data_IF_727011683948
#
_entry.id   IF_727011683948
#
_cell.length_a   1.000
_cell.length_b   1.000
_cell.length_c   1.000
_cell.angle_alpha   90.00
_cell.angle_beta   90.00
_cell.angle_gamma   90.00
#
_symmetry.space_group_name_H-M   'P 1'
#
loop_
_entity.id
_entity.type
_entity.pdbx_description
1 polymer ?
#
# COMPACT_ATOMS: atom_id res chain seq x y z
N UNK A 1 -14.83 -11.12 2.06
CA UNK A 1 -14.98 -10.99 0.07
C UNK A 1 -16.20 -10.77 -0.49
N UNK A 2 -17.13 -12.54 0.57
CA UNK A 2 -18.23 -12.50 -0.42
C UNK A 2 -19.37 -11.72 0.40
N UNK A 3 -19.43 -10.68 0.84
CA UNK A 3 -20.23 -9.41 1.34
C UNK A 3 -19.60 -7.91 0.64
N UNK A 4 -18.56 -8.20 0.06
CA UNK A 4 -18.08 -7.36 -0.98
C UNK A 4 -18.71 -7.10 -2.10
N UNK A 5 -18.60 -8.45 -2.69
CA UNK A 5 -19.09 -9.27 -4.03
C UNK A 5 -20.81 -8.96 -4.10
N UNK A 6 -21.65 -9.21 -2.78
CA UNK A 6 -22.84 -8.76 -2.89
C UNK A 6 -23.22 -7.49 -2.56
N UNK A 7 -22.49 -6.40 -2.07
CA UNK A 7 -23.02 -5.19 -2.02
C UNK A 7 -22.87 -4.41 -3.16
N UNK A 8 -21.90 -5.00 -4.28
CA UNK A 8 -21.54 -4.30 -5.62
C UNK A 8 -22.24 -4.58 -6.54
N UNK A 9 -23.18 -5.91 -6.48
CA UNK A 9 -24.60 -5.60 -7.61
C UNK A 9 -25.54 -5.27 -7.02
N UNK A 10 -25.53 -4.51 -6.02
CA UNK A 10 -26.62 -3.34 -5.86
C UNK A 10 -26.09 -1.92 -5.59
N UNK A 11 -24.99 -1.54 -5.21
CA UNK A 11 -24.41 -0.16 -5.11
C UNK A 11 -23.04 -0.06 -5.49
N UNK A 12 -22.30 0.78 -5.98
CA UNK A 12 -20.76 1.02 -6.19
C UNK A 12 -20.08 1.32 -4.59
N UNK A 13 -19.56 0.11 -4.31
CA UNK A 13 -18.25 -0.08 -3.07
C UNK A 13 -17.22 0.28 -3.05
N UNK A 14 -16.77 1.48 -2.77
CA UNK A 14 -15.42 1.68 -2.27
C UNK A 14 -14.63 1.11 -1.26
N UNK A 15 -13.41 0.66 -1.09
CA UNK A 15 -13.13 0.02 0.08
C UNK A 15 -12.84 0.84 0.78
N UNK A 16 -12.71 1.65 1.38
CA UNK A 16 -12.28 2.58 3.03
C UNK A 16 -10.49 2.54 3.59
N UNK A 17 -9.69 2.99 3.65
CA UNK A 17 -8.41 3.08 4.45
C UNK A 17 -7.89 1.80 4.49
N UNK A 18 -7.89 1.02 2.98
CA UNK A 18 -7.90 -0.66 3.17
C UNK A 18 -6.34 -0.81 2.32
N UNK A 19 -5.43 -0.27 3.08
CA UNK A 19 -4.35 -0.90 2.09
C UNK A 19 -4.26 -2.02 1.21
N UNK A 20 -3.32 -3.18 1.30
CA UNK A 20 -3.57 -4.53 1.02
C UNK A 20 -4.74 -4.73 0.54
N UNK A 21 -6.06 -4.86 1.74
CA UNK A 21 -7.09 -5.45 1.73
C UNK A 21 -8.00 -4.65 0.42
N UNK A 22 -7.49 -3.67 0.28
CA UNK A 22 -7.99 -3.11 -1.03
C UNK A 22 -8.37 -3.30 -2.31
N UNK A 23 -6.94 -3.75 -2.40
CA UNK A 23 -6.84 -4.63 -3.67
C UNK A 23 -7.77 -5.85 -3.90
N UNK A 24 -7.75 -6.53 -2.24
CA UNK A 24 -8.60 -7.61 -2.47
C UNK A 24 -10.26 -7.34 -2.77
N UNK A 25 -10.47 -6.65 -1.71
CA UNK A 25 -12.01 -5.58 -2.04
C UNK A 25 -12.19 -5.07 -3.89
N UNK A 26 -11.35 -4.84 -4.07
CA UNK A 26 -11.42 -4.34 -5.68
C UNK A 26 -11.38 -5.88 -6.74
N UNK A 27 -10.70 -6.75 -6.09
CA UNK A 27 -10.95 -7.95 -6.75
C UNK A 27 -12.34 -9.30 -6.30
N UNK A 28 -12.51 -8.28 -5.43
CA UNK A 28 -14.36 -8.92 -5.21
C UNK A 28 -14.73 -8.37 -5.37
N UNK A 29 -15.11 -6.95 -6.07
CA UNK A 29 -15.73 -6.75 -7.22
C UNK A 29 -16.30 -4.69 -6.32
N UNK A 30 -15.40 -4.42 -5.62
CA UNK A 30 -15.08 -2.85 -5.06
C UNK A 30 -14.79 -2.11 -6.53
N UNK A 31 -15.37 -0.73 -6.60
CA UNK A 31 -14.99 -0.09 -7.99
C UNK A 31 -13.42 0.46 -7.62
N UNK A 32 -13.33 0.92 -6.24
CA UNK A 32 -12.07 0.87 -6.09
C UNK A 32 -11.49 0.85 -4.48
N UNK A 33 -10.27 1.84 -4.43
CA UNK A 33 -10.48 1.87 -2.65
C UNK A 33 -9.52 2.96 -2.47
N UNK A 34 -9.70 3.74 -1.34
CA UNK A 34 -9.22 4.92 -0.63
C UNK A 34 -7.91 4.22 0.10
N UNK A 35 -6.82 4.88 -0.61
CA UNK A 35 -5.65 4.88 -0.06
C UNK A 35 -5.56 6.32 0.59
N UNK A 36 -5.53 6.35 1.58
CA UNK A 36 -4.73 7.53 2.43
C UNK A 36 -3.47 7.84 2.74
N UNK A 37 -3.17 8.80 1.15
CA UNK A 37 -1.73 8.53 1.30
C UNK A 37 -0.76 9.10 2.26
N UNK A 38 -0.39 7.76 2.49
CA UNK A 38 0.81 7.37 3.90
C UNK A 38 0.38 7.44 5.15
N UNK A 39 -0.91 7.92 5.97
CA UNK A 39 -0.32 7.74 7.13
C UNK A 39 -1.46 7.07 7.85
N UNK A 40 -2.74 6.66 6.98
CA UNK A 40 -3.55 6.36 7.27
C UNK A 40 -4.49 4.97 6.65
N UNK A 41 -3.70 4.17 6.04
CA UNK A 41 -3.72 3.12 5.15
C UNK A 41 -3.85 1.77 6.12
N UNK A 42 -3.50 2.03 7.51
CA UNK A 42 -4.24 0.75 8.06
C UNK A 42 -5.42 1.41 8.67
N UNK A 43 -6.48 0.75 8.86
CA UNK A 43 -7.56 1.06 9.46
C UNK A 43 -7.60 0.59 10.78
N UNK A 44 -7.01 1.19 11.37
CA UNK A 44 -7.08 1.20 12.63
C UNK A 44 -7.83 2.20 13.54
N UNK A 45 -8.82 1.32 13.82
CA UNK A 45 -10.15 2.00 14.56
C UNK A 45 -9.47 2.82 16.03
N UNK A 46 -8.79 2.10 16.74
CA UNK A 46 -8.74 2.52 17.97
C UNK A 46 -7.28 3.57 17.90
N UNK A 47 -6.83 3.63 16.77
CA UNK A 47 -5.57 4.98 16.42
C UNK A 47 -6.31 6.00 16.22
N UNK A 48 -7.21 5.62 15.29
CA UNK A 48 -8.01 6.73 14.69
C UNK A 48 -9.05 7.65 15.81
N UNK A 49 -9.55 6.51 16.97
CA UNK A 49 -10.58 7.08 18.12
C UNK A 49 -9.28 8.12 18.72
N UNK A 50 -7.97 7.33 18.71
CA UNK A 50 -7.13 8.32 20.02
C UNK A 50 -6.56 9.65 19.21
N UNK A 51 -6.44 10.15 17.76
CA UNK A 51 -6.00 11.09 17.10
C UNK A 51 -7.20 12.10 17.41
N UNK A 52 -8.60 11.72 17.63
CA UNK A 52 -9.40 12.46 17.62
C UNK A 52 -9.63 12.97 19.37
N UNK A 53 -8.84 12.85 19.92
CA UNK A 53 -9.28 13.06 21.30
C UNK A 53 -8.32 15.12 21.07
N UNK A 54 -8.72 15.39 22.08
CA UNK A 54 -8.11 16.83 21.74
C UNK A 54 -6.66 16.98 22.04
N UNK A 55 -5.42 17.32 22.04
CA UNK A 55 -4.49 17.17 22.17
C UNK A 55 -4.00 18.57 23.06
N UNK A 56 -3.06 18.75 23.36
CA UNK A 56 -3.04 19.87 24.51
C UNK A 56 -1.94 20.74 23.07
N UNK A 57 -1.80 22.10 22.84
CA UNK A 57 -1.84 23.04 22.22
C UNK A 57 0.15 22.31 22.35
N UNK A 58 0.68 22.12 21.15
CA UNK A 58 2.00 21.95 21.35
C UNK A 58 3.12 22.83 20.50
N UNK A 59 3.64 23.19 21.17
CA UNK A 59 4.36 24.96 20.35
C UNK A 59 5.08 23.96 19.19
N UNK A 60 5.01 25.10 18.13
CA UNK A 60 5.61 25.14 17.06
C UNK A 60 6.43 24.03 16.51
N UNK A 61 5.72 22.54 16.09
CA UNK A 61 6.18 22.30 14.85
C UNK A 61 5.61 22.29 13.77
N UNK A 62 6.46 22.69 12.98
CA UNK A 62 6.33 22.89 11.87
C UNK A 62 5.74 21.66 10.98
N UNK A 63 4.25 21.63 10.14
CA UNK A 63 3.73 20.93 9.87
C UNK A 63 4.08 20.22 8.57
N UNK A 64 5.59 19.41 8.87
CA UNK A 64 6.04 18.66 7.82
C UNK A 64 5.47 17.86 7.76
N UNK A 65 4.31 17.02 6.62
CA UNK A 65 3.97 15.71 6.64
C UNK A 65 4.70 14.52 6.45
N UNK A 66 4.05 13.64 7.52
CA UNK A 66 5.68 12.36 7.85
C UNK A 66 6.05 12.00 6.00
N UNK A 67 7.10 11.39 5.64
CA UNK A 67 6.92 11.17 4.53
C UNK A 67 6.96 9.70 4.69
N UNK A 68 6.36 8.97 3.69
CA UNK A 68 5.62 7.47 3.78
C UNK A 68 5.97 6.80 2.28
N UNK A 69 6.54 6.33 2.19
CA UNK A 69 7.04 5.59 1.42
C UNK A 69 6.77 4.05 0.86
N UNK A 70 5.76 4.02 -0.55
CA UNK A 70 5.26 2.78 -0.88
C UNK A 70 5.87 1.50 -1.73
N UNK A 71 5.77 0.33 -0.70
CA UNK A 71 6.55 -0.50 -0.89
C UNK A 71 5.94 -2.06 -1.45
N UNK A 72 5.48 -1.77 -3.13
CA UNK A 72 4.65 -2.60 -3.50
C UNK A 72 4.76 -3.88 -3.01
N UNK A 73 5.75 -4.92 -2.72
CA UNK A 73 6.32 -6.02 -2.28
C UNK A 73 5.42 -6.23 -0.76
N UNK A 74 5.01 -5.13 -0.01
CA UNK A 74 4.22 -5.15 1.21
C UNK A 74 2.60 -4.24 0.77
N UNK A 75 2.50 -3.91 -0.48
CA UNK A 75 1.56 -2.87 -0.94
C UNK A 75 1.35 -2.70 0.21
N UNK A 76 1.91 -1.40 1.46
CA UNK A 76 1.62 -0.63 2.11
C UNK A 76 2.81 0.65 1.97
N UNK A 77 2.19 1.91 2.51
CA UNK A 77 3.56 2.73 2.96
C UNK A 77 4.40 2.75 4.30
N UNK A 78 4.80 2.74 4.29
CA UNK A 78 6.00 2.71 5.42
C UNK A 78 6.53 3.65 5.86
N UNK A 79 6.87 4.59 7.31
CA UNK A 79 7.48 5.89 7.48
C UNK A 79 8.77 5.70 6.56
N UNK A 80 8.92 7.35 6.40
CA UNK A 80 10.39 7.07 5.44
C UNK A 80 11.93 6.63 6.18
N UNK A 81 11.87 6.74 7.65
CA UNK A 81 12.79 5.69 7.83
C UNK A 81 12.90 4.46 7.96
N UNK A 82 11.88 3.32 8.16
CA UNK A 82 11.81 2.34 7.83
C UNK A 82 11.65 1.83 6.48
N UNK A 83 11.39 3.00 5.34
CA UNK A 83 11.73 2.68 4.10
C UNK A 83 13.32 2.64 3.64
N UNK A 84 14.12 3.76 4.17
CA UNK A 84 15.40 3.98 4.17
C UNK A 84 16.17 2.86 4.41
N UNK A 85 15.86 2.50 6.23
CA UNK A 85 16.45 0.87 6.35
C UNK A 85 16.51 0.01 5.77
N UNK A 86 15.16 -0.43 4.96
CA UNK A 86 14.93 -1.84 4.11
C UNK A 86 15.43 -1.84 2.88
N UNK A 87 15.51 -0.07 1.99
CA UNK A 87 16.04 0.25 0.98
C UNK A 87 17.66 -0.02 0.97
N UNK A 88 18.38 0.71 2.39
CA UNK A 88 19.84 0.48 2.49
C UNK A 88 20.15 -0.53 2.39
N UNK A 89 19.50 -1.81 2.94
CA UNK A 89 19.49 -3.13 3.43
C UNK A 89 19.92 -3.52 1.34
N UNK A 90 21.34 -4.31 1.22
CA UNK A 90 21.92 -4.56 0.01
C UNK A 90 20.86 -5.63 -0.49
N UNK A 91 20.59 -6.84 0.29
CA UNK A 91 19.52 -7.81 0.53
C UNK A 91 18.51 -7.59 -0.36
N UNK A 92 17.71 -6.49 0.39
CA UNK A 92 16.16 -6.29 0.33
C UNK A 92 16.21 -5.33 -0.63
N UNK A 93 17.07 -4.24 -0.73
CA UNK A 93 17.26 -3.30 -1.79
C UNK A 93 16.26 -3.37 -3.21
N UNK A 94 17.09 -4.45 -4.11
CA UNK A 94 16.28 -5.69 -5.75
C UNK A 94 15.13 -5.61 -5.51
N UNK A 95 14.25 -5.83 -4.36
CA UNK A 95 13.24 -6.29 -4.19
C UNK A 95 12.68 -5.30 -4.15
N UNK A 96 12.56 -4.51 -2.92
CA UNK A 96 11.93 -3.10 -2.82
C UNK A 96 11.63 -2.05 -3.82
N UNK A 97 12.89 -2.03 -4.37
CA UNK A 97 13.01 -1.09 -4.85
C UNK A 97 11.85 -1.15 -6.34
N UNK A 98 11.42 -0.04 -6.80
CA UNK A 98 10.32 0.19 -7.93
C UNK A 98 11.68 0.18 -9.27
N UNK A 99 11.19 -0.94 -10.48
CA UNK A 99 12.12 -1.29 -11.44
C UNK A 99 11.14 -0.31 -12.38
N UNK A 100 9.99 0.12 -12.47
CA UNK A 100 9.94 0.67 -13.68
C UNK A 100 10.32 2.02 -13.79
N UNK A 101 10.89 2.17 -15.08
CA UNK A 101 11.39 3.99 -14.97
C UNK A 101 10.49 4.91 -15.37
N UNK A 102 9.43 4.51 -15.89
CA UNK A 102 8.01 5.57 -16.25
C UNK A 102 7.33 5.97 -14.49
N UNK A 103 7.53 4.98 -13.52
CA UNK A 103 7.34 5.32 -12.11
C UNK A 103 8.52 6.08 -11.83
N UNK A 104 9.76 5.22 -11.66
CA UNK A 104 10.43 5.74 -10.55
C UNK A 104 12.24 6.31 -12.10
N UNK A 105 12.27 7.17 -12.12
CA UNK A 105 13.34 7.86 -13.15
C UNK A 105 14.77 6.99 -12.18
N UNK A 106 14.92 7.80 -11.01
CA UNK A 106 16.22 7.13 -10.82
C UNK A 106 15.81 5.38 -9.56
N UNK A 107 15.17 4.90 -9.82
CA UNK A 107 14.58 4.22 -8.53
C UNK A 107 14.56 3.88 -7.64
N UNK A 108 15.29 3.49 -6.41
CA UNK A 108 15.08 4.43 -4.90
C UNK A 108 15.27 5.49 -4.32
N UNK A 109 16.40 6.67 -4.97
CA UNK A 109 16.16 7.60 -5.06
C UNK A 109 15.03 8.63 -5.61
N UNK A 110 14.27 8.42 -6.37
CA UNK A 110 12.92 8.52 -6.70
C UNK A 110 11.73 8.38 -5.70
N UNK A 111 11.27 7.19 -5.61
CA UNK A 111 10.81 6.38 -4.39
C UNK A 111 10.73 7.57 -3.23
N UNK A 112 11.75 7.58 -3.00
CA UNK A 112 12.23 8.61 -1.28
C UNK A 112 11.62 9.96 -1.67
N UNK A 113 12.38 10.64 -3.00
CA UNK A 113 11.86 12.43 -2.77
C UNK A 113 10.44 12.10 -3.82
N UNK A 114 10.25 11.88 -4.74
CA UNK A 114 8.89 11.27 -5.27
C UNK A 114 7.69 10.51 -4.86
N UNK A 115 8.05 10.35 -3.34
CA UNK A 115 6.90 9.13 -2.59
C UNK A 115 5.53 9.29 -2.66
N UNK A 116 5.17 10.13 -3.43
CA UNK A 116 3.36 10.47 -3.32
C UNK A 116 3.20 9.89 -5.14
N UNK A 117 3.91 10.50 -5.68
CA UNK A 117 3.38 10.10 -7.24
C UNK A 117 4.05 8.54 -7.27
N UNK A 118 5.24 8.71 -6.57
CA UNK A 118 5.43 6.39 -6.38
C UNK A 118 4.25 5.82 -6.25
N UNK A 119 3.67 6.10 -4.77
CA UNK A 119 2.59 5.37 -4.40
C UNK A 119 1.20 5.49 -5.33
N UNK A 120 0.85 6.91 -5.75
CA UNK A 120 -0.31 6.63 -7.11
C UNK A 120 -0.41 6.11 -8.33
N UNK A 121 1.09 6.07 -9.01
CA UNK A 121 1.37 5.32 -9.78
C UNK A 121 1.64 4.01 -9.53
N UNK A 122 2.39 3.17 -8.95
CA UNK A 122 2.63 1.95 -8.26
C UNK A 122 0.98 1.26 -8.24
N UNK A 123 0.38 1.65 -7.65
CA UNK A 123 -1.42 1.29 -7.36
C UNK A 123 -2.17 1.67 -8.39
N UNK A 124 -1.95 3.20 -9.54
CA UNK A 124 -2.52 2.26 -10.38
C UNK A 124 -2.30 1.54 -11.32
N UNK A 125 -1.23 1.14 -11.32
CA UNK A 125 -0.55 -0.25 -12.22
C UNK A 125 -1.50 -1.19 -11.65
N UNK A 126 -0.97 -1.78 -10.30
CA UNK A 126 -1.49 -2.48 -9.53
C UNK A 126 -3.26 -2.75 -9.67
N UNK A 127 -3.51 -1.88 -10.13
CA UNK A 127 -5.26 -2.21 -10.27
C UNK A 127 -5.80 -2.21 -11.61
N UNK A 128 -4.65 -1.83 -12.71
CA UNK A 128 -4.97 -2.01 -14.22
C UNK A 128 -4.30 -3.77 -14.17
N UNK A 129 -3.15 -4.07 -13.69
CA UNK A 129 -2.96 -5.23 -13.46
C UNK A 129 -4.06 -6.24 -13.52
N UNK A 130 -5.10 -5.55 -12.10
CA UNK A 130 -6.11 -6.40 -11.81
C UNK A 130 -7.08 -6.50 -12.98
N UNK A 131 -7.79 -5.33 -13.47
CA UNK A 131 -8.53 -5.39 -14.39
C UNK A 131 -8.06 -6.27 -15.35
N UNK A 132 -7.22 -6.22 -15.74
CA UNK A 132 -6.93 -6.92 -16.95
C UNK A 132 -7.48 -8.39 -17.14
N UNK A 133 -7.40 -8.85 -15.37
CA UNK A 133 -7.62 -10.22 -15.28
C UNK A 133 -8.78 -10.95 -15.55
N UNK A 134 -9.21 -11.63 -16.31
CA UNK A 134 -10.47 -12.42 -16.77
C UNK A 134 -11.70 -12.39 -15.62
N UNK A 135 -11.28 -13.04 -14.24
CA UNK A 135 -12.70 -13.13 -13.57
C UNK A 135 -12.30 -12.91 -12.31
N UNK A 136 -12.81 -12.76 -11.39
CA UNK A 136 -12.54 -12.33 -10.06
C UNK A 136 -11.72 -13.49 -9.04
N UNK A 137 -12.22 -14.77 -9.61
CA UNK A 137 -11.19 -15.72 -8.97
C UNK A 137 -9.96 -15.96 -9.24
N UNK A 138 -9.58 -15.30 -10.15
CA UNK A 138 -7.87 -15.36 -10.77
C UNK A 138 -7.38 -13.89 -10.14
N UNK A 139 -8.13 -12.92 -10.20
CA UNK A 139 -8.09 -11.51 -9.30
C UNK A 139 -7.72 -11.76 -7.57
N UNK A 140 -8.51 -12.71 -7.22
CA UNK A 140 -8.66 -13.08 -5.96
C UNK A 140 -7.25 -14.08 -5.73
N UNK A 141 -6.90 -14.61 -6.40
CA UNK A 141 -5.87 -15.67 -6.50
C UNK A 141 -4.40 -15.14 -6.53
N UNK A 142 -4.61 -14.43 -7.64
CA UNK A 142 -3.02 -13.24 -7.68
C UNK A 142 -2.70 -12.35 -6.63
N UNK A 143 -3.89 -11.48 -5.80
CA UNK A 143 -3.82 -11.18 -4.79
C UNK A 143 -3.67 -11.67 -3.28
N UNK A 144 -3.84 -13.01 -3.36
CA UNK A 144 -3.68 -13.91 -2.21
C UNK A 144 -1.73 -14.38 -2.57
N UNK A 145 -1.53 -14.92 -3.49
CA UNK A 145 -0.09 -14.85 -4.36
C UNK A 145 0.73 -13.66 -3.63
N UNK A 146 -0.07 -12.29 -3.64
CA UNK A 146 1.35 -10.93 -3.33
C UNK A 146 1.11 -11.20 -2.02
N UNK A 147 0.14 -11.25 -1.37
CA UNK A 147 -0.05 -11.37 0.42
C UNK A 147 0.95 -12.35 1.00
N UNK A 148 0.41 -13.52 0.08
CA UNK A 148 1.84 -14.56 0.89
C UNK A 148 3.07 -14.53 0.53
N UNK A 149 3.78 -13.61 -0.56
CA UNK A 149 4.94 -13.43 -0.62
C UNK A 149 5.38 -12.12 0.26
N UNK A 150 4.60 -10.93 0.44
CA UNK A 150 4.73 -10.44 1.35
C UNK A 150 4.83 -10.86 2.77
N UNK A 151 4.44 -12.36 3.04
CA UNK A 151 4.86 -12.66 4.59
C UNK A 151 5.64 -13.31 4.56
N UNK A 152 6.57 -14.38 3.51
CA UNK A 152 7.87 -14.97 3.15
C UNK A 152 8.75 -14.29 2.63
N UNK A 153 8.71 -12.62 2.90
CA UNK A 153 9.76 -12.09 2.79
C UNK A 153 10.79 -11.89 3.56
N UNK A 154 10.37 -11.74 5.28
CA UNK A 154 10.86 -11.75 5.94
C UNK A 154 11.47 -13.47 6.53
N UNK A 155 11.20 -14.13 6.16
CA UNK A 155 11.31 -15.70 6.56
C UNK A 155 12.40 -16.38 5.46
N UNK A 156 12.36 -16.35 4.15
CA UNK A 156 13.43 -16.97 2.89
C UNK A 156 14.70 -16.48 3.47
N UNK A 157 14.96 -15.17 4.77
CA UNK A 157 16.76 -14.85 4.32
C UNK A 157 17.41 -14.62 5.63
N UNK A 158 16.84 -15.36 6.79
CA UNK A 158 17.14 -15.82 8.39
C UNK A 158 17.96 -17.13 8.00
N UNK A 159 18.21 -17.59 6.91
CA UNK A 159 18.86 -19.15 6.82
C UNK A 159 20.29 -19.27 6.31
N UNK A 160 20.93 -18.10 6.82
CA UNK A 160 22.74 -18.68 6.47
C UNK A 160 23.39 -17.80 8.12
#
# INVERSE_FOLDING_TARGET
>A
MATVRHLSTKAPVIAWRQGHYGLAAVAAGAIGYQTGMAVDERCDFAQHARVRRPQPPDKKKDLKMPRHVYLSLFGRSVSGSVAESLINNGHLRGTLTCTDPACCTNGASSMSAEWRQHAVRARARELAELDDMPNAGWRLNHVARLAERAADAPARRTRF
#
